data_IF_738886935349
#
_entry.id   IF_738886935349
#
_cell.length_a   1.000
_cell.length_b   1.000
_cell.length_c   1.000
_cell.angle_alpha   90.00
_cell.angle_beta   90.00
_cell.angle_gamma   90.00
#
_symmetry.space_group_name_H-M   'P 1'
#
loop_
_entity.id
_entity.type
_entity.pdbx_description
1 polymer ?
#
# COMPACT_ATOMS: atom_id res chain seq x y z
N UNK A 1 -10.81 42.60 -15.92
CA UNK A 1 -9.07 42.46 -15.99
C UNK A 1 -9.41 41.23 -15.37
N UNK A 2 -10.28 40.11 -14.90
CA UNK A 2 -9.77 39.21 -14.35
C UNK A 2 -9.53 37.81 -15.03
N UNK A 3 -7.72 37.60 -14.62
CA UNK A 3 -7.20 36.56 -15.12
C UNK A 3 -7.71 35.55 -13.71
N UNK A 4 -8.58 34.69 -14.75
CA UNK A 4 -8.69 33.32 -13.91
C UNK A 4 -7.53 32.45 -13.63
N UNK A 5 -7.15 32.45 -12.32
CA UNK A 5 -5.42 31.72 -12.41
C UNK A 5 -5.99 30.08 -12.86
N UNK A 6 -5.47 29.91 -14.25
CA UNK A 6 -5.57 27.85 -14.75
C UNK A 6 -4.44 27.51 -13.75
N UNK A 7 -4.56 27.37 -12.75
CA UNK A 7 -3.13 25.83 -12.04
C UNK A 7 -3.89 24.91 -13.02
N UNK A 8 -3.03 24.14 -13.24
CA UNK A 8 -3.09 22.95 -13.91
C UNK A 8 -3.67 22.15 -13.02
N UNK A 9 -4.44 21.01 -13.26
CA UNK A 9 -5.41 20.42 -12.06
C UNK A 9 -4.29 18.85 -12.02
N UNK A 10 -3.80 19.16 -10.50
CA UNK A 10 -2.90 18.00 -10.02
C UNK A 10 -3.25 16.84 -10.79
N UNK A 11 -1.92 16.74 -11.85
CA UNK A 11 -1.90 15.48 -13.01
C UNK A 11 -2.02 14.67 -12.45
N UNK A 12 -2.89 13.41 -11.67
CA UNK A 12 -3.01 12.53 -11.08
C UNK A 12 -2.84 11.35 -11.85
N UNK A 13 -1.96 10.24 -11.90
CA UNK A 13 -2.12 9.34 -12.75
C UNK A 13 -2.71 7.74 -11.69
N UNK A 14 -3.49 6.64 -12.57
CA UNK A 14 -3.92 5.74 -11.85
C UNK A 14 -3.84 4.56 -12.46
N UNK A 15 -3.59 3.60 -11.73
CA UNK A 15 -2.96 2.52 -12.31
C UNK A 15 -3.82 0.99 -11.52
N UNK A 16 -4.17 -0.15 -11.97
CA UNK A 16 -4.69 -0.91 -11.54
C UNK A 16 -5.51 -0.93 -10.80
N UNK A 17 -6.20 -1.81 -9.81
CA UNK A 17 -7.05 -1.67 -8.99
C UNK A 17 -7.54 -0.55 -8.13
N UNK A 18 -6.87 0.47 -8.18
CA UNK A 18 -7.19 1.68 -7.15
C UNK A 18 -7.72 2.27 -6.73
N UNK A 19 -8.80 2.39 -5.91
CA UNK A 19 -9.86 3.38 -5.21
C UNK A 19 -9.58 4.91 -5.14
N UNK A 20 -10.20 5.49 -5.76
CA UNK A 20 -9.70 7.13 -5.85
C UNK A 20 -10.03 7.92 -4.72
N UNK A 21 -11.73 7.17 -4.30
CA UNK A 21 -12.31 7.96 -3.57
C UNK A 21 -12.96 7.03 -2.53
N UNK A 22 -12.92 7.01 -1.48
CA UNK A 22 -13.36 6.14 -0.35
C UNK A 22 -14.66 6.59 0.18
N UNK A 23 -15.98 5.47 0.35
CA UNK A 23 -16.98 6.64 1.16
C UNK A 23 -16.88 7.01 1.87
N UNK A 24 -17.43 8.48 2.40
CA UNK A 24 -17.01 9.17 3.49
C UNK A 24 -17.62 8.50 5.25
N UNK A 25 -18.42 7.75 4.90
CA UNK A 25 -19.06 6.93 5.85
C UNK A 25 -18.40 5.64 6.87
N UNK A 26 -17.45 5.20 5.98
CA UNK A 26 -16.45 4.24 6.28
C UNK A 26 -15.31 4.49 7.32
N UNK A 27 -15.50 4.08 8.41
CA UNK A 27 -14.31 3.77 9.41
C UNK A 27 -12.61 3.71 8.65
N UNK A 28 -11.96 4.29 8.65
CA UNK A 28 -10.44 4.53 9.15
C UNK A 28 -9.09 4.71 9.92
N UNK A 29 -8.24 4.07 9.53
CA UNK A 29 -7.16 4.38 11.03
C UNK A 29 -5.98 4.30 9.78
N UNK A 30 -5.83 6.00 10.09
CA UNK A 30 -4.38 6.49 9.05
C UNK A 30 -3.03 6.67 10.45
N UNK A 31 -2.00 6.32 9.95
CA UNK A 31 -0.86 6.64 10.49
C UNK A 31 -0.10 7.66 9.58
N UNK A 32 0.41 8.66 9.91
CA UNK A 32 1.44 9.43 8.95
C UNK A 32 2.90 9.83 10.04
N UNK A 33 4.02 9.54 9.30
CA UNK A 33 5.02 9.50 9.67
C UNK A 33 6.05 10.35 8.97
N UNK A 34 6.83 11.69 9.59
CA UNK A 34 7.36 12.93 9.38
C UNK A 34 8.61 12.57 9.18
N UNK A 35 9.08 12.62 7.70
CA UNK A 35 10.68 12.33 7.60
C UNK A 35 11.55 12.57 8.49
N UNK A 36 11.65 13.90 8.92
CA UNK A 36 12.70 14.33 9.79
C UNK A 36 12.98 13.42 11.15
N UNK A 37 11.82 12.63 11.89
CA UNK A 37 11.78 13.12 12.79
C UNK A 37 12.42 11.67 14.07
N UNK A 38 13.16 10.98 12.67
CA UNK A 38 14.14 9.70 13.68
C UNK A 38 15.25 9.08 12.40
N UNK A 39 15.99 8.31 12.19
CA UNK A 39 17.32 7.59 11.33
C UNK A 39 15.97 6.21 11.31
N UNK A 40 15.58 6.32 9.77
CA UNK A 40 14.42 5.67 9.16
C UNK A 40 15.20 4.45 9.18
N UNK A 41 16.24 3.55 9.49
CA UNK A 41 16.71 2.32 10.29
C UNK A 41 15.69 1.89 11.46
N UNK A 42 16.11 3.22 12.43
CA UNK A 42 14.81 2.86 13.55
C UNK A 42 13.55 2.66 13.19
N UNK A 43 13.22 3.30 12.19
CA UNK A 43 11.46 3.22 12.25
C UNK A 43 11.27 2.01 11.19
N UNK A 44 12.46 1.16 10.27
CA UNK A 44 11.95 0.21 10.08
C UNK A 44 12.30 -1.14 10.70
N UNK A 45 12.27 -0.67 11.80
CA UNK A 45 12.11 -1.61 13.41
C UNK A 45 10.47 -1.52 14.06
N UNK A 46 9.93 -0.20 13.69
CA UNK A 46 8.61 -0.25 14.11
C UNK A 46 7.86 -0.65 13.01
N UNK A 47 8.24 -0.99 11.60
CA UNK A 47 7.44 -1.40 10.46
C UNK A 47 6.39 -2.37 10.83
N UNK A 48 7.10 -3.65 11.22
CA UNK A 48 6.62 -4.92 11.84
C UNK A 48 5.16 -4.04 13.29
N UNK A 49 5.67 -3.33 13.96
CA UNK A 49 4.88 -3.24 15.27
C UNK A 49 3.52 -2.63 14.68
N UNK A 50 3.46 -1.08 13.75
CA UNK A 50 2.77 -0.89 13.39
C UNK A 50 1.76 -1.28 12.30
N UNK A 51 2.61 -2.40 11.37
CA UNK A 51 1.63 -3.75 10.65
C UNK A 51 0.46 -4.10 11.82
N UNK A 52 1.20 -4.52 12.80
CA UNK A 52 0.45 -5.56 13.85
C UNK A 52 -0.48 -4.88 14.49
N UNK A 53 -0.12 -3.66 14.72
CA UNK A 53 -1.17 -3.28 15.31
C UNK A 53 -2.29 -2.66 14.72
N UNK A 54 -2.02 -2.46 13.07
CA UNK A 54 -3.09 -2.37 11.85
C UNK A 54 -3.79 -3.43 12.08
N UNK A 55 -3.02 -4.38 12.11
CA UNK A 55 -4.44 -6.45 11.63
C UNK A 55 -4.46 -6.31 13.43
N UNK A 56 -4.12 -5.85 14.30
CA UNK A 56 -5.07 -6.19 15.75
C UNK A 56 -6.15 -4.79 15.54
N UNK A 57 -6.17 -4.06 15.32
CA UNK A 57 -7.47 -2.91 14.97
C UNK A 57 -8.21 -3.71 14.02
N UNK A 58 -7.40 -4.41 12.92
CA UNK A 58 -8.64 -4.75 12.21
C UNK A 58 -9.68 -5.81 12.77
N UNK A 59 -8.86 -6.93 13.51
CA UNK A 59 -9.76 -7.65 13.92
C UNK A 59 -11.09 -7.04 14.54
N UNK A 60 -11.26 -6.31 15.28
CA UNK A 60 -12.57 -5.77 15.42
C UNK A 60 -13.79 -5.38 14.18
N UNK A 61 -13.18 -5.13 13.31
CA UNK A 61 -14.48 -4.77 12.01
C UNK A 61 -14.60 -6.42 11.62
N UNK A 62 -13.81 -7.46 11.84
CA UNK A 62 -14.42 -8.93 11.60
C UNK A 62 -15.96 -9.34 11.72
N UNK A 63 -17.03 -9.77 10.68
CA UNK A 63 -17.85 -10.14 11.54
C UNK A 63 -17.95 -11.69 12.31
N UNK A 64 -18.31 -11.34 13.59
CA UNK A 64 -18.40 -12.28 14.71
C UNK A 64 -19.54 -13.52 14.54
N UNK A 65 -19.94 -14.71 14.18
CA UNK A 65 -20.57 -15.54 14.47
C UNK A 65 -20.23 -16.60 15.17
N UNK A 66 -20.59 -16.95 16.61
CA UNK A 66 -20.70 -17.75 18.00
C UNK A 66 -20.74 -19.25 17.29
N UNK A 67 -21.96 -19.29 15.97
CA UNK A 67 -22.44 -20.53 16.19
C UNK A 67 -21.01 -21.18 14.98
N UNK A 68 -20.08 -20.77 14.30
CA UNK A 68 -19.24 -20.73 12.46
C UNK A 68 -18.12 -21.78 13.26
N UNK A 69 -17.86 -22.65 13.50
CA UNK A 69 -16.71 -23.89 13.60
C UNK A 69 -15.83 -23.33 13.59
N UNK A 70 -15.21 -22.23 12.48
CA UNK A 70 -14.10 -22.29 12.62
C UNK A 70 -13.44 -20.52 12.49
N UNK A 71 -14.42 -19.76 13.53
CA UNK A 71 -14.46 -18.99 13.66
C UNK A 71 -12.90 -18.21 14.49
N UNK A 72 -12.22 -18.85 14.82
CA UNK A 72 -10.92 -18.30 15.65
C UNK A 72 -9.89 -18.69 14.47
N UNK A 73 -10.03 -19.58 13.68
CA UNK A 73 -9.49 -19.62 12.16
C UNK A 73 -9.11 -18.84 11.23
N UNK A 74 -10.48 -18.37 11.19
CA UNK A 74 -10.25 -17.31 10.01
C UNK A 74 -10.36 -16.05 10.58
N UNK A 75 -10.26 -15.85 11.48
CA UNK A 75 -9.73 -14.14 12.30
C UNK A 75 -8.40 -14.40 12.52
N UNK A 76 -8.12 -15.66 12.42
CA UNK A 76 -6.45 -15.34 12.81
C UNK A 76 -5.73 -15.54 11.74
N UNK A 77 -5.97 -16.41 10.36
CA UNK A 77 -5.56 -15.79 8.94
C UNK A 77 -5.86 -14.95 8.68
N UNK A 78 -7.20 -13.99 8.73
CA UNK A 78 -7.54 -12.85 7.70
C UNK A 78 -6.72 -11.37 8.71
N UNK A 79 -6.44 -11.67 9.90
CA UNK A 79 -5.47 -10.88 10.72
C UNK A 79 -3.55 -11.20 10.55
N UNK A 80 -3.29 -13.19 9.91
CA UNK A 80 -2.05 -12.58 9.33
C UNK A 80 -1.86 -12.15 7.73
N UNK A 81 -2.96 -12.14 7.02
CA UNK A 81 -3.05 -11.66 5.63
C UNK A 81 -2.94 -9.99 5.83
N UNK A 82 -3.85 -9.40 6.92
CA UNK A 82 -3.62 -8.03 7.01
C UNK A 82 -1.99 -7.47 7.55
N UNK A 83 -1.75 -8.17 8.26
CA UNK A 83 -0.37 -7.98 8.89
C UNK A 83 0.57 -8.78 8.06
N UNK A 84 0.65 -9.10 6.95
CA UNK A 84 2.02 -9.37 5.81
C UNK A 84 1.57 -7.68 4.94
N UNK A 85 0.29 -7.85 4.55
CA UNK A 85 0.21 -6.79 3.34
C UNK A 85 0.53 -5.32 3.77
N UNK A 86 0.21 -5.09 5.44
CA UNK A 86 0.23 -3.95 6.03
C UNK A 86 1.81 -3.71 6.35
N UNK A 87 2.55 -4.72 6.43
CA UNK A 87 4.30 -4.83 6.80
C UNK A 87 5.05 -4.52 5.71
N UNK A 88 4.44 -5.32 4.32
CA UNK A 88 4.91 -5.31 2.76
C UNK A 88 5.21 -3.73 2.38
N UNK A 89 3.43 -3.36 2.32
CA UNK A 89 3.44 -2.15 1.65
C UNK A 89 4.04 -0.89 2.50
N UNK A 90 4.23 -0.57 3.93
CA UNK A 90 4.83 0.12 4.98
C UNK A 90 6.43 -0.17 4.65
N UNK A 91 7.26 -0.81 4.46
CA UNK A 91 7.98 -1.52 3.93
C UNK A 91 8.57 -0.72 2.65
N UNK A 92 7.75 -1.40 2.02
CA UNK A 92 7.91 -0.27 0.36
C UNK A 92 8.13 1.27 0.02
N UNK A 93 7.05 1.53 1.20
CA UNK A 93 6.64 3.47 0.98
C UNK A 93 8.02 3.48 2.12
N UNK A 94 8.84 3.04 2.88
CA UNK A 94 9.59 3.55 3.62
C UNK A 94 10.94 3.09 2.89
N UNK A 95 11.41 2.09 2.05
CA UNK A 95 12.66 1.87 1.21
C UNK A 95 12.71 3.14 0.51
N UNK A 96 11.52 2.90 -0.64
CA UNK A 96 11.99 4.33 -1.21
C UNK A 96 11.21 5.61 -1.36
N UNK A 97 10.92 5.99 -0.02
CA UNK A 97 10.65 7.18 0.51
C UNK A 97 11.73 8.64 -0.09
N UNK A 98 12.00 9.34 -0.58
CA UNK A 98 12.61 10.31 -0.84
C UNK A 98 13.06 10.98 0.49
N UNK A 99 13.77 11.02 1.21
CA UNK A 99 14.33 11.30 2.65
C UNK A 99 15.22 12.70 2.58
N UNK A 100 14.76 13.47 1.20
CA UNK A 100 15.13 14.67 1.30
C UNK A 100 13.79 15.44 1.36
N UNK A 101 12.50 14.74 0.98
CA UNK A 101 11.36 15.11 1.09
C UNK A 101 10.73 15.20 2.44
N UNK A 102 9.93 16.82 2.23
CA UNK A 102 9.30 16.52 3.83
C UNK A 102 8.11 16.32 3.68
N UNK A 103 7.20 15.50 2.26
CA UNK A 103 6.43 14.52 2.24
C UNK A 103 6.58 13.77 3.08
N UNK A 104 5.36 13.68 4.26
CA UNK A 104 4.71 12.46 5.18
C UNK A 104 4.65 10.92 4.23
N UNK A 105 5.19 10.03 4.90
CA UNK A 105 4.44 8.55 4.69
C UNK A 105 3.28 8.60 5.06
N UNK A 106 2.38 8.42 4.48
CA UNK A 106 0.94 7.91 5.07
C UNK A 106 1.05 6.78 4.87
N UNK A 107 0.43 6.04 6.30
CA UNK A 107 0.25 4.74 5.84
C UNK A 107 -1.48 4.37 6.44
N UNK A 108 -2.61 3.51 6.05
CA UNK A 108 -3.88 3.57 6.69
C UNK A 108 -4.58 2.41 5.93
N UNK A 109 -5.69 1.63 6.40
CA UNK A 109 -7.07 0.91 6.35
C UNK A 109 -7.70 1.48 6.16
N UNK A 110 -8.40 1.12 5.04
CA UNK A 110 -10.45 1.46 4.88
C UNK A 110 -11.09 0.06 5.20
N UNK A 111 -12.15 0.36 4.98
CA UNK A 111 -13.31 -1.37 4.87
C UNK A 111 -13.95 -1.08 4.30
N UNK A 112 -14.21 -1.98 3.16
CA UNK A 112 -15.58 -1.64 2.31
C UNK A 112 -16.55 -3.38 3.11
N UNK A 113 -17.37 -2.54 3.39
CA UNK A 113 -18.43 -3.46 3.48
C UNK A 113 -19.33 -4.36 2.57
N UNK A 114 -19.08 -5.41 1.82
CA UNK A 114 -20.17 -5.95 1.36
C UNK A 114 -21.23 -6.58 2.10
N UNK A 115 -22.26 -7.51 1.34
CA UNK A 115 -23.48 -8.46 1.92
C UNK A 115 -22.93 -9.10 2.50
N UNK A 116 -22.20 -9.85 2.23
CA UNK A 116 -21.42 -11.10 3.28
C UNK A 116 -19.85 -10.82 3.41
N UNK A 117 -19.48 -10.21 3.20
CA UNK A 117 -17.79 -10.14 3.61
C UNK A 117 -17.21 -8.85 3.72
N UNK A 118 -16.16 -8.78 3.63
CA UNK A 118 -15.42 -7.21 4.23
C UNK A 118 -13.87 -7.43 3.37
N UNK A 119 -13.65 -6.08 2.96
CA UNK A 119 -12.59 -5.66 2.40
C UNK A 119 -11.74 -5.21 2.76
N UNK A 120 -10.75 -5.25 3.13
CA UNK A 120 -9.74 -4.59 3.68
C UNK A 120 -8.78 -3.80 2.39
N UNK A 121 -8.81 -2.73 2.72
CA UNK A 121 -8.08 -2.05 1.57
C UNK A 121 -7.19 -1.18 2.49
N UNK A 122 -5.45 -1.46 2.05
CA UNK A 122 -4.46 -1.33 3.05
C UNK A 122 -3.67 -0.26 1.97
N UNK A 123 -3.36 0.84 2.28
CA UNK A 123 -2.65 1.87 1.64
C UNK A 123 -1.75 2.28 2.48
N UNK A 124 -0.34 2.72 1.72
CA UNK A 124 0.95 3.54 1.73
C UNK A 124 1.26 4.36 0.69
N UNK A 125 1.90 5.66 0.96
CA UNK A 125 1.84 6.74 0.24
C UNK A 125 3.07 7.49 0.99
N UNK A 126 4.39 7.41 0.06
CA UNK A 126 5.51 7.84 -0.25
C UNK A 126 5.49 9.28 -1.30
N UNK A 127 6.83 9.78 -1.19
CA UNK A 127 7.54 10.47 -1.75
C UNK A 127 8.30 9.66 -3.04
N UNK A 128 8.57 10.10 -4.13
CA UNK A 128 9.60 9.36 -4.82
C UNK A 128 10.41 10.15 -5.23
N UNK A 129 12.14 9.93 -5.65
CA UNK A 129 13.34 10.42 -5.75
C UNK A 129 13.43 11.06 -7.49
N UNK A 130 13.69 12.04 -7.84
CA UNK A 130 13.38 12.52 -9.24
C UNK A 130 14.13 11.54 -9.68
N UNK A 131 13.29 10.99 -10.82
CA UNK A 131 13.64 10.03 -12.15
C UNK A 131 13.29 8.99 -11.49
N UNK A 132 12.55 8.57 -11.02
CA UNK A 132 12.16 7.50 -9.82
C UNK A 132 10.70 6.67 -10.98
N UNK A 133 9.87 8.31 -11.08
CA UNK A 133 8.24 7.76 -11.61
C UNK A 133 8.34 7.01 -12.83
N UNK A 134 9.62 6.86 -13.38
CA UNK A 134 9.65 6.22 -15.28
C UNK A 134 9.91 4.86 -14.77
N UNK A 135 10.82 4.71 -14.09
CA UNK A 135 10.78 3.45 -13.50
C UNK A 135 10.13 2.36 -13.11
N UNK A 136 9.49 3.69 -11.83
CA UNK A 136 7.95 2.61 -11.04
C UNK A 136 6.95 2.41 -12.09
N UNK A 137 6.67 3.46 -13.21
CA UNK A 137 5.69 3.14 -13.74
C UNK A 137 6.01 1.86 -15.22
N UNK A 138 6.99 2.14 -15.24
CA UNK A 138 7.47 0.51 -16.16
C UNK A 138 6.71 -0.74 -15.67
N UNK A 139 7.60 -0.84 -14.31
CA UNK A 139 7.42 -2.11 -13.39
C UNK A 139 6.07 -2.00 -13.03
N UNK A 140 5.30 -1.18 -13.16
CA UNK A 140 3.66 -1.05 -12.75
C UNK A 140 3.16 -1.86 -14.23
N UNK A 141 3.26 -1.05 -15.53
CA UNK A 141 2.94 -1.72 -16.42
C UNK A 141 3.23 -3.39 -16.72
N UNK A 142 4.61 -3.43 -16.60
CA UNK A 142 5.42 -5.28 -16.81
C UNK A 142 4.09 -5.84 -15.96
N UNK A 143 3.74 -5.55 -14.32
CA UNK A 143 3.28 -6.18 -13.24
C UNK A 143 2.16 -6.43 -13.82
N UNK A 144 0.77 -5.70 -14.64
CA UNK A 144 0.05 -5.72 -15.31
C UNK A 144 -0.51 -6.34 -16.47
N UNK A 145 0.77 -6.53 -16.95
CA UNK A 145 0.73 -7.29 -18.40
C UNK A 145 1.50 -8.84 -18.24
N UNK A 146 1.44 -8.86 -17.52
CA UNK A 146 2.16 -10.32 -17.25
C UNK A 146 1.38 -11.19 -16.69
N UNK A 147 1.70 -12.77 -16.62
CA UNK A 147 1.41 -14.05 -15.85
C UNK A 147 1.79 -13.37 -14.54
N UNK A 148 1.47 -13.50 -13.34
CA UNK A 148 2.26 -13.27 -12.18
C UNK A 148 2.60 -14.18 -11.68
N UNK A 149 2.27 -15.23 -12.14
CA UNK A 149 2.81 -16.63 -11.75
C UNK A 149 3.97 -16.95 -12.50
N UNK A 150 4.11 -16.55 -13.41
CA UNK A 150 5.66 -16.74 -14.28
C UNK A 150 6.32 -15.51 -13.34
N UNK A 151 5.93 -14.22 -13.41
CA UNK A 151 6.66 -13.19 -12.97
C UNK A 151 6.83 -13.52 -11.49
N UNK A 152 6.47 -14.09 -10.75
CA UNK A 152 6.77 -14.84 -9.32
C UNK A 152 7.79 -15.49 -9.08
N UNK A 153 8.02 -16.74 -10.10
CA UNK A 153 8.51 -17.60 -10.23
C UNK A 153 10.41 -16.95 -10.92
N UNK A 154 9.84 -15.90 -11.79
CA UNK A 154 11.37 -15.35 -12.02
C UNK A 154 12.01 -14.10 -11.02
N UNK A 155 10.95 -13.65 -10.35
CA UNK A 155 11.52 -12.97 -9.34
C UNK A 155 12.53 -13.62 -8.31
N UNK A 156 11.29 -14.88 -7.81
CA UNK A 156 11.73 -15.46 -7.02
C UNK A 156 13.75 -16.06 -7.37
N UNK A 157 13.71 -16.28 -8.74
CA UNK A 157 15.49 -16.62 -9.42
C UNK A 157 15.96 -15.48 -9.31
N UNK A 158 15.45 -14.08 -9.42
CA UNK A 158 16.92 -12.97 -9.31
C UNK A 158 16.70 -12.54 -7.96
N UNK A 159 16.08 -12.99 -7.26
CA UNK A 159 16.16 -12.73 -5.51
C UNK A 159 17.04 -13.65 -5.15
N UNK A 160 17.23 -14.80 -5.44
CA UNK A 160 18.12 -15.32 -5.43
C UNK A 160 19.94 -15.19 -5.08
N UNK A 161 19.75 -14.71 -6.11
CA UNK A 161 20.86 -14.16 -7.06
C UNK A 161 21.48 -13.01 -6.36
N UNK A 162 20.24 -11.97 -6.39
CA UNK A 162 20.23 -10.88 -6.07
C UNK A 162 19.81 -10.51 -4.22
N UNK A 163 20.53 -10.37 -3.33
CA UNK A 163 19.55 -9.93 -1.40
C UNK A 163 18.53 -8.77 -2.09
N UNK A 164 17.83 -9.08 -2.14
CA UNK A 164 16.23 -7.88 -1.91
C UNK A 164 15.89 -7.72 -3.32
N UNK A 165 16.02 -8.41 -3.92
CA UNK A 165 14.74 -8.06 -4.86
C UNK A 165 13.60 -7.46 -4.94
N UNK A 166 13.32 -6.26 -5.24
CA UNK A 166 11.87 -5.56 -5.17
C UNK A 166 10.93 -6.23 -5.74
N UNK A 167 9.84 -6.08 -5.75
CA UNK A 167 8.84 -6.66 -6.14
C UNK A 167 7.84 -7.95 -5.73
N UNK A 168 8.85 -8.99 -4.92
CA UNK A 168 8.40 -10.19 -4.37
C UNK A 168 7.00 -9.95 -3.73
N UNK A 169 7.20 -9.04 -2.52
CA UNK A 169 6.02 -8.68 -1.85
C UNK A 169 4.81 -8.33 -2.23
N UNK A 170 4.89 -7.78 -3.58
CA UNK A 170 3.70 -7.74 -4.77
C UNK A 170 3.20 -8.78 -5.06
N UNK A 171 4.29 -9.42 -5.49
CA UNK A 171 3.64 -10.97 -6.08
C UNK A 171 2.59 -11.90 -5.20
N UNK A 172 3.41 -11.97 -4.08
CA UNK A 172 3.17 -12.50 -3.14
C UNK A 172 2.09 -11.87 -2.47
N UNK A 173 1.35 -10.60 -2.39
CA UNK A 173 0.38 -10.47 -1.93
C UNK A 173 -0.53 -10.81 -3.09
N UNK A 174 -0.45 -10.53 -4.40
CA UNK A 174 -1.28 -11.20 -5.52
C UNK A 174 -1.61 -13.06 -5.62
N UNK A 175 -0.61 -13.77 -5.13
CA UNK A 175 -0.67 -14.96 -5.45
C UNK A 175 -0.58 -16.29 -4.33
N UNK A 176 -1.00 -15.15 -3.29
CA UNK A 176 -0.63 -16.07 -1.66
C UNK A 176 -2.24 -15.32 -1.06
N UNK A 177 -2.73 -13.99 -1.13
CA UNK A 177 -3.53 -13.45 -0.24
C UNK A 177 -4.69 -12.67 -1.71
N UNK A 178 -4.83 -13.75 -3.02
CA UNK A 178 -5.26 -12.95 -3.58
C UNK A 178 -6.07 -11.40 -3.89
N UNK A 179 -4.66 -10.74 -3.73
CA UNK A 179 -4.75 -8.99 -3.12
C UNK A 179 -5.04 -8.23 -4.53
N UNK A 180 -5.99 -7.20 -4.75
CA UNK A 180 -6.06 -6.60 -5.59
C UNK A 180 -4.76 -5.63 -5.18
N UNK A 181 -4.29 -5.12 -6.33
CA UNK A 181 -3.23 -4.02 -5.84
C UNK A 181 -3.48 -2.93 -7.43
N UNK A 182 -3.55 -1.59 -6.41
CA UNK A 182 -3.42 -0.21 -7.34
C UNK A 182 -2.85 0.98 -7.15
N UNK A 183 -2.39 1.60 -7.64
CA UNK A 183 -1.28 2.70 -7.76
C UNK A 183 -1.93 3.87 -8.06
N UNK A 184 -2.06 5.01 -7.30
CA UNK A 184 -1.99 6.55 -7.53
C UNK A 184 -1.03 7.46 -7.62
N UNK A 185 0.21 7.83 -8.60
CA UNK A 185 1.24 9.02 -8.66
C UNK A 185 0.63 10.52 -8.88
N UNK A 186 0.67 11.41 -8.57
CA UNK A 186 0.74 12.72 -8.24
C UNK A 186 1.53 13.20 -8.01
N UNK A 187 1.97 14.52 -8.09
CA UNK A 187 2.45 15.98 -8.20
C UNK A 187 1.75 16.68 -6.80
N UNK A 188 2.82 17.17 -6.10
CA UNK A 188 2.15 17.40 -4.94
C UNK A 188 2.73 18.90 -5.23
N UNK A 189 1.71 20.11 -5.17
CA UNK A 189 1.87 21.14 -5.35
C UNK A 189 2.55 21.93 -3.68
N UNK A 190 4.16 21.42 -3.85
CA UNK A 190 4.61 22.10 -2.55
C UNK A 190 5.97 22.75 -3.05
N UNK A 191 6.75 23.47 -2.11
CA UNK A 191 8.06 23.67 -2.33
C UNK A 191 8.95 23.35 -1.62
N UNK A 192 10.03 22.13 -2.35
CA UNK A 192 10.14 22.28 -4.07
C UNK A 192 8.84 20.96 -4.41
N UNK A 193 8.53 21.03 -5.60
CA UNK A 193 7.79 19.84 -5.73
C UNK A 193 7.96 18.41 -5.63
N UNK A 194 6.73 18.21 -5.20
CA UNK A 194 7.31 16.27 -4.61
C UNK A 194 5.95 15.70 -5.51
N UNK A 195 6.81 14.40 -6.32
CA UNK A 195 6.16 13.19 -7.15
C UNK A 195 5.96 12.25 -5.71
N UNK A 196 4.34 11.88 -5.65
CA UNK A 196 3.96 11.02 -4.79
C UNK A 196 3.43 10.03 -5.40
N UNK A 197 3.66 8.78 -4.34
CA UNK A 197 3.01 7.82 -4.74
C UNK A 197 2.11 6.75 -3.65
N UNK A 198 0.83 6.48 -4.26
CA UNK A 198 0.61 5.74 -3.11
C UNK A 198 0.07 4.67 -3.56
N UNK A 199 0.46 3.56 -2.77
CA UNK A 199 0.10 1.89 -3.72
C UNK A 199 -1.01 1.35 -2.75
N UNK A 200 -2.17 0.84 -3.14
CA UNK A 200 -2.61 -0.31 -2.32
C UNK A 200 -2.80 -1.46 -2.98
N UNK A 201 -3.31 -2.25 -1.31
CA UNK A 201 -3.58 -3.57 -1.76
C UNK A 201 -5.46 -3.85 -0.75
N UNK A 202 -6.16 -4.63 -1.93
CA UNK A 202 -7.47 -4.88 -1.31
C UNK A 202 -7.08 -6.35 -1.02
N UNK A 203 -7.47 -6.96 0.11
CA UNK A 203 -7.31 -8.17 0.25
C UNK A 203 -9.55 -8.46 1.03
N UNK A 204 -9.74 -9.68 0.31
CA UNK A 204 -10.97 -10.16 0.87
C UNK A 204 -11.42 -11.04 2.22
N UNK A 205 -11.43 -10.88 3.30
CA UNK A 205 -11.34 -11.36 4.27
C UNK A 205 -12.85 -11.52 5.15
#
# INVERSE_FOLDING_TARGET
MNQISTDPPNKAQIFGDFIPVFPPEQDSLELSFTPSSRPIKQRWRSNRLSAHFMADYFTNFLPIDEDEPNQEKRIKESKAAVSYVANELLENAMKFNDGNSNYKVRFGIHFLNETNSITAVIFASNSIKSGGEDKLKAFIEELLASDTDEMYVRQIERSAEEYGSSGLGLLTMINDYSAKIGWKLETIQQEPLVMAVTTMAQIKV
#
